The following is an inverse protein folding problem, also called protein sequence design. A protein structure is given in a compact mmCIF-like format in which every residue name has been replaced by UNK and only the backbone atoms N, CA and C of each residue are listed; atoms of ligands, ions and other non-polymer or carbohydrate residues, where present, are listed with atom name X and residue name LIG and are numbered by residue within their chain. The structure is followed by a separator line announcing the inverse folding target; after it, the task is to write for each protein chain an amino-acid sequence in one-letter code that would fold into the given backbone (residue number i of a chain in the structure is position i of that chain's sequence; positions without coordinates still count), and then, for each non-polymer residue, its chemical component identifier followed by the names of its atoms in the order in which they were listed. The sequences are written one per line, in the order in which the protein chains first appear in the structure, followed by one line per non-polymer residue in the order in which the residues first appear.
data_IF_455032556120
#
_entry.id   IF_455032556120
#
_cell.length_a   1.000
_cell.length_b   1.000
_cell.length_c   1.000
_cell.angle_alpha   90.00
_cell.angle_beta   90.00
_cell.angle_gamma   90.00
#
_symmetry.space_group_name_H-M   'P 1'
#
loop_
_entity.id
_entity.type
_entity.pdbx_description
1 polymer ?
#
# COMPACT_ATOMS: atom_id res chain seq x y z
N UNK A 1 -14.98 12.82 -9.31
CA UNK A 1 -14.35 13.70 -7.95
C UNK A 1 -13.85 12.21 -6.97
N UNK A 2 -14.38 11.48 -6.86
CA UNK A 2 -14.14 10.59 -5.88
C UNK A 2 -13.16 10.04 -6.67
N UNK A 3 -12.39 10.13 -7.66
CA UNK A 3 -11.24 9.38 -8.02
C UNK A 3 -9.78 9.94 -7.81
N UNK A 4 -10.03 11.31 -8.01
CA UNK A 4 -9.05 12.04 -7.54
C UNK A 4 -8.71 12.33 -6.03
N UNK A 5 -9.14 11.95 -5.68
CA UNK A 5 -9.15 11.93 -3.84
C UNK A 5 -8.36 10.25 -3.36
N UNK A 6 -8.44 9.50 -4.43
CA UNK A 6 -7.40 8.88 -3.93
C UNK A 6 -5.21 8.74 -4.57
N UNK A 7 -4.96 9.32 -4.93
CA UNK A 7 -3.81 9.97 -5.70
C UNK A 7 -2.91 10.96 -5.25
N UNK A 8 -3.50 11.61 -4.26
CA UNK A 8 -3.11 12.85 -3.46
C UNK A 8 -2.24 12.06 -2.21
N UNK A 9 -1.02 11.82 -2.22
CA UNK A 9 0.13 11.94 -1.20
C UNK A 9 0.15 13.74 -0.72
N UNK A 10 -0.39 14.02 -0.21
CA UNK A 10 -0.64 15.58 -0.34
C UNK A 10 0.41 16.33 0.55
N UNK A 11 1.63 15.31 1.13
CA UNK A 11 2.50 16.00 1.98
C UNK A 11 3.76 16.25 1.29
N UNK A 12 4.26 15.47 0.25
CA UNK A 12 5.67 15.33 -0.57
C UNK A 12 5.54 16.96 -0.64
N UNK A 13 4.48 16.86 -1.63
CA UNK A 13 4.38 18.77 -2.78
C UNK A 13 4.60 19.53 -1.23
N UNK A 14 3.50 19.63 -0.49
CA UNK A 14 3.01 20.56 0.56
C UNK A 14 5.07 20.76 1.43
N UNK A 15 5.36 20.11 1.94
CA UNK A 15 6.60 19.48 2.32
C UNK A 15 8.03 20.02 1.80
N UNK A 16 7.61 19.67 0.39
CA UNK A 16 8.97 20.58 -0.77
C UNK A 16 8.70 22.16 -0.98
N UNK A 17 7.16 21.99 -0.99
CA UNK A 17 6.98 23.82 -1.31
C UNK A 17 7.28 24.89 0.01
N UNK A 18 7.60 23.84 1.70
CA UNK A 18 7.83 24.55 2.64
C UNK A 18 9.37 24.43 2.62
N UNK A 19 9.98 23.14 2.12
CA UNK A 19 11.21 23.33 2.32
C UNK A 19 12.09 24.82 1.32
N UNK A 20 11.04 24.60 0.10
CA UNK A 20 11.94 25.68 -0.70
C UNK A 20 11.38 26.88 -0.55
N UNK A 21 10.32 27.58 0.30
CA UNK A 21 10.44 28.83 0.99
C UNK A 21 11.57 29.08 2.00
N UNK A 22 11.86 28.44 2.69
CA UNK A 22 12.79 28.34 3.85
C UNK A 22 14.39 27.98 3.24
N UNK A 23 14.44 27.92 2.08
CA UNK A 23 15.68 27.91 1.47
C UNK A 23 15.46 29.59 0.69
N UNK A 24 14.72 29.90 0.29
CA UNK A 24 14.63 31.40 -0.66
C UNK A 24 14.62 32.04 0.70
N UNK A 25 13.98 31.76 1.67
CA UNK A 25 13.94 33.02 3.00
C UNK A 25 15.67 33.47 3.38
N UNK A 26 16.17 32.00 3.88
CA UNK A 26 18.00 32.05 3.91
C UNK A 26 18.66 32.43 2.80
N UNK A 27 18.15 32.09 1.77
CA UNK A 27 19.21 32.73 0.41
C UNK A 27 19.01 34.49 0.86
N UNK A 28 17.82 34.55 0.54
CA UNK A 28 17.19 36.22 0.82
C UNK A 28 17.79 36.65 1.91
N UNK A 29 17.94 36.45 3.17
CA UNK A 29 18.48 37.24 4.42
C UNK A 29 19.85 37.27 4.32
N UNK A 30 20.55 36.22 3.10
CA UNK A 30 22.17 36.43 2.77
C UNK A 30 22.24 37.58 2.09
N UNK A 31 21.41 37.48 0.86
CA UNK A 31 21.49 38.49 -0.33
C UNK A 31 21.24 39.82 0.06
N UNK A 32 20.52 40.14 1.10
CA UNK A 32 20.04 41.40 1.46
C UNK A 32 21.33 42.03 2.15
N UNK A 33 21.58 41.14 3.05
CA UNK A 33 22.98 41.84 3.97
C UNK A 33 22.60 42.45 5.62
N UNK A 34 23.64 42.72 5.81
CA UNK A 34 23.45 43.08 6.92
C UNK A 34 23.59 44.73 6.77
N UNK A 35 23.49 45.51 6.98
CA UNK A 35 22.88 46.86 6.57
C UNK A 35 21.90 47.54 6.07
N UNK A 36 20.66 47.01 6.39
CA UNK A 36 19.28 47.06 6.43
C UNK A 36 18.41 47.61 7.15
N UNK A 37 17.67 48.75 6.83
CA UNK A 37 16.70 48.90 7.53
C UNK A 37 15.96 47.84 7.81
N UNK A 38 15.49 48.27 9.29
CA UNK A 38 14.39 46.95 9.77
C UNK A 38 12.96 46.78 9.49
N UNK A 39 12.59 48.05 8.12
CA UNK A 39 11.18 48.15 7.76
C UNK A 39 11.76 47.08 5.93
N UNK A 40 12.39 46.78 5.87
CA UNK A 40 13.01 46.33 4.50
C UNK A 40 13.09 44.98 5.38
N UNK A 41 12.93 44.24 6.11
CA UNK A 41 12.56 43.18 7.08
C UNK A 41 11.68 42.38 7.22
N UNK A 42 10.34 43.64 7.01
CA UNK A 42 9.41 43.08 7.54
C UNK A 42 8.10 41.65 6.84
N UNK A 43 8.54 42.34 5.47
CA UNK A 43 8.21 41.00 4.47
C UNK A 43 8.76 39.67 4.60
N UNK A 44 9.87 39.82 5.16
CA UNK A 44 10.57 38.16 5.43
C UNK A 44 10.34 37.55 6.34
N UNK A 45 9.61 38.37 7.12
CA UNK A 45 9.11 38.13 8.28
C UNK A 45 7.69 37.43 8.29
N UNK A 46 6.87 38.27 7.83
CA UNK A 46 5.47 37.73 7.44
C UNK A 46 5.40 36.46 6.72
N UNK A 47 6.54 36.38 5.75
CA UNK A 47 6.64 34.86 5.11
C UNK A 47 7.12 33.42 5.83
N UNK A 48 8.36 34.29 6.88
CA UNK A 48 8.60 33.54 7.97
C UNK A 48 7.44 32.54 8.78
N UNK A 49 6.78 33.51 9.38
CA UNK A 49 5.37 33.04 9.91
C UNK A 49 4.79 32.44 9.44
N UNK A 50 4.27 32.88 7.94
CA UNK A 50 3.36 32.06 7.26
C UNK A 50 3.92 30.93 6.73
N UNK A 51 5.35 30.91 6.60
CA UNK A 51 5.62 29.15 6.33
C UNK A 51 5.70 28.75 7.30
N UNK A 52 5.84 28.91 8.64
CA UNK A 52 5.75 28.45 10.21
C UNK A 52 4.23 27.80 10.50
N UNK A 53 3.46 28.73 10.40
CA UNK A 53 2.12 28.82 10.13
C UNK A 53 1.65 26.93 9.32
N UNK A 54 2.01 27.39 8.11
CA UNK A 54 2.12 25.85 6.91
C UNK A 54 3.01 24.75 7.57
N UNK A 55 4.03 24.69 8.07
CA UNK A 55 4.77 23.45 8.64
C UNK A 55 3.73 23.06 9.48
N UNK A 56 3.31 23.75 10.63
CA UNK A 56 2.79 23.32 11.72
C UNK A 56 1.30 22.73 11.08
N UNK A 57 0.54 23.51 9.98
CA UNK A 57 -0.89 22.80 9.88
C UNK A 57 -0.64 21.00 9.04
N UNK A 58 0.98 21.57 7.86
CA UNK A 58 1.27 20.34 7.52
C UNK A 58 1.18 19.17 8.36
N UNK A 59 2.28 19.59 9.55
CA UNK A 59 2.67 18.28 10.87
C UNK A 59 1.25 18.21 11.32
N UNK A 60 0.23 18.43 11.62
CA UNK A 60 -1.00 18.24 12.49
C UNK A 60 -2.21 17.92 11.21
N UNK A 61 -1.60 17.52 9.92
CA UNK A 61 -2.88 17.05 9.17
C UNK A 61 -3.90 17.75 8.79
N UNK A 62 -3.75 19.31 9.39
CA UNK A 62 -4.75 19.94 8.86
C UNK A 62 -4.80 20.72 7.43
N UNK A 63 -6.26 20.45 6.94
CA UNK A 63 -6.23 21.01 5.13
C UNK A 63 -7.35 21.78 5.36
N UNK A 64 -6.59 22.53 4.53
CA UNK A 64 -7.61 23.79 4.25
C UNK A 64 -8.06 23.99 2.83
N UNK A 65 -9.25 23.68 2.31
CA UNK A 65 -9.53 23.39 0.98
C UNK A 65 -9.13 23.84 -0.04
N UNK A 66 -8.43 24.93 0.38
CA UNK A 66 -7.90 26.30 -1.06
C UNK A 66 -6.37 26.32 -0.42
N UNK A 67 -5.62 25.62 0.42
CA UNK A 67 -4.46 25.75 0.81
C UNK A 67 -3.30 26.15 -0.07
N UNK A 68 -3.20 25.10 -1.10
CA UNK A 68 -2.23 25.42 -2.24
C UNK A 68 -2.41 26.33 -3.00
N UNK A 69 -3.85 27.25 -3.35
CA UNK A 69 -3.62 28.29 -4.20
C UNK A 69 -3.67 29.39 -3.14
N UNK A 70 -3.96 29.62 -1.87
CA UNK A 70 -3.29 30.55 -0.82
C UNK A 70 -1.92 30.74 -0.86
N UNK A 71 -1.29 29.41 -0.54
CA UNK A 71 0.07 29.39 -1.18
C UNK A 71 0.86 29.71 -1.97
N UNK A 72 0.48 29.68 -3.09
CA UNK A 72 0.52 30.64 -4.51
C UNK A 72 0.82 31.92 -4.07
N UNK A 73 -0.40 32.30 -3.90
CA UNK A 73 -0.97 33.65 -3.51
C UNK A 73 -0.33 34.38 -3.04
N UNK A 74 0.23 33.99 -1.59
CA UNK A 74 1.23 34.50 -0.88
C UNK A 74 2.26 34.48 -1.46
N UNK A 75 2.97 33.51 -2.01
CA UNK A 75 4.21 33.85 -2.82
C UNK A 75 4.36 34.85 -3.89
N UNK A 76 3.00 35.19 -4.77
CA UNK A 76 3.24 36.38 -5.87
C UNK A 76 3.27 37.87 -4.90
N UNK A 77 2.15 37.69 -3.94
CA UNK A 77 2.35 38.82 -3.39
C UNK A 77 3.32 38.62 -2.58
N UNK A 78 4.49 38.24 -2.14
CA UNK A 78 5.35 38.08 -1.37
C UNK A 78 7.03 38.77 -2.38
N UNK A 79 6.91 37.78 -3.50
CA UNK A 79 8.02 38.73 -4.83
C UNK A 79 7.46 39.93 -5.07
N UNK A 80 5.99 40.63 -5.61
CA UNK A 80 5.97 41.26 -5.88
C UNK A 80 6.18 42.68 -4.87
N UNK A 81 6.23 42.33 -3.13
CA UNK A 81 6.36 43.32 -2.63
C UNK A 81 7.96 43.34 -2.18
N UNK A 82 8.76 42.28 -2.22
CA UNK A 82 10.31 42.51 -2.38
C UNK A 82 10.51 43.09 -4.21
N UNK A 83 9.78 42.89 -5.00
CA UNK A 83 10.57 43.75 -6.25
C UNK A 83 10.55 45.23 -5.95
N UNK A 84 8.50 45.62 -5.63
CA UNK A 84 8.79 47.14 -4.76
C UNK A 84 9.90 47.46 -4.19
N UNK A 85 10.41 46.64 -3.16
CA UNK A 85 10.82 46.92 -2.12
C UNK A 85 12.61 47.42 -2.73
N UNK A 86 13.08 46.29 -3.26
CA UNK A 86 14.20 46.48 -3.87
C UNK A 86 14.88 46.64 -5.59
N UNK A 87 13.92 48.05 -6.00
CA UNK A 87 13.90 48.68 -7.13
C UNK A 87 13.61 47.40 -8.23
N UNK A 88 12.90 46.48 -8.47
CA UNK A 88 12.47 45.44 -9.35
C UNK A 88 13.66 44.61 -9.92
N UNK A 89 13.60 44.30 -11.37
CA UNK A 89 14.17 43.58 -11.64
C UNK A 89 16.17 43.37 -11.96
N UNK A 90 16.30 44.49 -11.40
CA UNK A 90 18.30 44.81 -11.15
C UNK A 90 18.56 44.45 -10.24
N UNK A 91 17.93 44.97 -8.92
CA UNK A 91 18.44 44.33 -7.86
C UNK A 91 18.69 42.57 -7.50
N UNK A 92 19.62 42.81 -6.42
CA UNK A 92 20.04 41.79 -6.04
C UNK A 92 19.20 40.49 -5.58
N UNK A 93 18.24 40.75 -5.66
CA UNK A 93 16.72 39.33 -5.34
C UNK A 93 16.26 39.69 -6.61
N UNK A 94 16.33 39.58 -7.63
CA UNK A 94 15.38 39.73 -8.94
C UNK A 94 15.08 38.29 -9.22
N UNK A 95 15.65 37.04 -8.55
CA UNK A 95 15.93 35.73 -9.03
C UNK A 95 14.25 35.23 -7.98
N UNK A 96 13.65 36.40 -6.61
CA UNK A 96 12.87 36.10 -6.30
C UNK A 96 11.36 35.43 -7.05
N UNK A 97 11.22 35.63 -7.68
CA UNK A 97 10.14 35.59 -9.01
C UNK A 97 9.71 34.13 -9.60
N UNK A 98 11.25 33.80 -9.18
CA UNK A 98 11.20 32.29 -9.77
C UNK A 98 10.18 31.36 -8.18
N UNK A 99 10.32 31.80 -7.40
CA UNK A 99 9.58 31.05 -5.88
C UNK A 99 8.32 30.53 -6.34
N UNK A 100 7.46 31.82 -6.93
CA UNK A 100 5.75 31.97 -7.08
C UNK A 100 5.91 30.70 -8.60
N UNK A 101 6.53 30.45 -9.60
CA UNK A 101 6.59 29.47 -10.44
C UNK A 101 7.60 28.54 -10.05
N UNK A 102 8.00 28.46 -9.32
CA UNK A 102 8.34 26.46 -8.83
C UNK A 102 7.32 25.86 -7.88
N UNK A 103 6.69 27.10 -7.18
CA UNK A 103 5.49 26.38 -6.16
C UNK A 103 4.26 26.51 -6.87
N UNK A 104 3.92 27.12 -7.71
CA UNK A 104 2.44 26.89 -9.00
C UNK A 104 2.93 25.53 -9.67
N UNK A 105 4.21 25.62 -10.30
CA UNK A 105 4.68 24.25 -10.75
C UNK A 105 4.75 22.55 -10.10
N UNK A 106 4.62 23.28 -8.83
CA UNK A 106 4.87 21.77 -7.70
C UNK A 106 3.33 21.66 -7.34
N UNK A 107 2.81 22.14 -7.29
CA UNK A 107 1.52 22.41 -7.01
C UNK A 107 0.33 21.81 -7.96
N UNK A 108 0.77 22.37 -9.10
CA UNK A 108 -0.66 22.15 -10.31
C UNK A 108 0.50 22.10 -11.68
N UNK A 109 1.50 21.38 -11.39
CA UNK A 109 2.31 20.90 -12.73
C UNK A 109 2.14 22.15 -13.83
N UNK A 110 2.40 21.69 -15.41
CA UNK A 110 2.44 23.01 -16.19
C UNK A 110 1.48 23.90 -15.99
N UNK A 111 -0.07 23.89 -15.46
CA UNK A 111 -0.56 24.83 -15.71
C UNK A 111 -0.74 25.83 -14.67
N UNK A 112 0.13 25.53 -13.10
CA UNK A 112 0.81 26.51 -12.08
C UNK A 112 2.00 27.10 -12.75
N UNK A 113 2.89 26.07 -12.89
CA UNK A 113 4.09 27.19 -13.40
C UNK A 113 3.64 28.34 -14.54
N UNK A 114 2.73 27.60 -15.84
CA UNK A 114 3.02 28.70 -16.87
C UNK A 114 1.85 30.03 -15.86
N UNK A 115 0.96 29.95 -15.56
CA UNK A 115 0.00 30.75 -14.62
C UNK A 115 0.80 31.99 -13.76
N UNK A 116 1.70 30.84 -12.56
CA UNK A 116 2.41 32.60 -12.08
C UNK A 116 3.43 32.86 -12.60
N UNK A 117 4.04 32.18 -13.60
CA UNK A 117 5.25 33.05 -14.69
C UNK A 117 4.27 33.64 -15.28
N UNK A 118 3.38 33.46 -15.95
CA UNK A 118 2.07 34.78 -16.89
C UNK A 118 2.09 35.91 -15.93
N UNK A 119 1.87 35.78 -14.31
CA UNK A 119 1.88 36.97 -13.75
C UNK A 119 2.96 38.00 -13.42
N UNK A 120 4.43 36.94 -12.86
CA UNK A 120 5.88 37.33 -12.98
C UNK A 120 5.76 37.79 -14.05
N UNK A 121 6.00 37.77 -15.47
CA UNK A 121 5.97 38.57 -16.53
C UNK A 121 5.11 39.83 -16.54
N UNK A 122 4.03 39.80 -16.37
CA UNK A 122 2.86 40.94 -16.53
C UNK A 122 3.81 41.87 -15.42
N UNK A 123 4.12 41.74 -14.14
CA UNK A 123 4.59 42.21 -12.93
C UNK A 123 5.40 43.23 -13.69
N UNK A 124 6.72 41.95 -14.08
CA UNK A 124 8.27 42.84 -14.01
C UNK A 124 7.78 43.67 -16.11
N UNK A 125 7.13 43.60 -16.78
CA UNK A 125 6.31 44.61 -17.78
C UNK A 125 5.86 45.85 -16.97
N UNK A 126 5.47 45.66 -16.07
CA UNK A 126 4.78 46.78 -15.29
C UNK A 126 5.34 47.49 -15.08
N UNK A 127 6.25 46.62 -13.99
CA UNK A 127 7.63 47.93 -13.31
C UNK A 127 8.86 48.17 -14.04
N UNK A 128 8.77 47.89 -15.80
CA UNK A 128 9.69 48.67 -16.71
C UNK A 128 8.82 49.64 -17.21
N UNK A 129 7.32 49.75 -17.44
CA UNK A 129 6.61 50.38 -17.87
C UNK A 129 6.53 51.76 -17.43
N UNK A 130 6.17 51.57 -15.95
CA UNK A 130 6.03 52.47 -14.80
C UNK A 130 7.71 53.20 -13.98
N UNK A 131 8.37 52.92 -15.00
CA UNK A 131 9.83 53.13 -14.64
C UNK A 131 10.08 53.35 -13.09
N UNK A 132 9.42 52.27 -12.42
CA UNK A 132 9.61 51.42 -10.71
C UNK A 132 10.91 50.59 -10.81
N UNK A 133 11.60 49.85 -12.25
CA UNK A 133 12.30 49.54 -12.33
C UNK A 133 14.02 49.68 -12.50
N UNK A 134 15.17 50.06 -12.33
CA UNK A 134 16.22 50.69 -13.06
C UNK A 134 16.44 50.61 -14.39
N UNK A 135 15.60 49.44 -15.03
CA UNK A 135 15.92 48.97 -16.17
C UNK A 135 14.86 49.68 -17.46
N UNK A 136 15.51 49.22 -18.59
CA UNK A 136 14.57 49.55 -19.84
C UNK A 136 13.66 49.03 -20.09
N UNK A 137 12.68 49.44 -20.85
CA UNK A 137 11.18 48.49 -21.42
C UNK A 137 11.83 46.94 -22.11
N UNK A 138 12.87 46.91 -23.08
CA UNK A 138 13.39 45.73 -23.62
C UNK A 138 14.17 45.20 -22.55
N UNK A 139 15.09 45.56 -21.43
CA UNK A 139 14.98 44.76 -20.40
C UNK A 139 13.76 43.96 -19.66
N UNK A 140 12.88 44.60 -19.28
CA UNK A 140 11.57 44.21 -18.95
C UNK A 140 10.84 42.66 -19.80
N UNK A 141 11.12 43.08 -21.02
CA UNK A 141 10.59 42.65 -22.20
C UNK A 141 11.19 40.49 -21.66
N UNK A 142 12.72 41.24 -21.90
CA UNK A 142 13.41 39.80 -22.02
C UNK A 142 13.46 39.32 -20.52
N UNK A 143 13.09 39.93 -19.51
CA UNK A 143 13.25 39.45 -18.25
C UNK A 143 11.45 38.59 -18.28
N UNK A 144 10.47 39.07 -19.08
CA UNK A 144 9.20 38.27 -19.01
C UNK A 144 9.38 37.34 -19.68
N UNK A 145 10.02 37.42 -20.80
CA UNK A 145 10.20 36.22 -22.00
C UNK A 145 10.98 35.08 -21.42
N UNK A 146 12.07 35.61 -20.01
CA UNK A 146 12.55 34.15 -18.97
C UNK A 146 12.21 33.69 -18.75
N UNK A 147 10.67 34.40 -17.63
CA UNK A 147 10.50 34.14 -16.92
C UNK A 147 9.32 33.40 -17.38
N UNK A 148 8.30 33.63 -18.68
CA UNK A 148 7.45 32.37 -19.24
C UNK A 148 8.27 31.08 -19.69
N UNK A 149 9.71 31.32 -20.45
CA UNK A 149 10.49 30.13 -20.18
C UNK A 149 10.59 28.78 -19.13
N UNK A 150 10.81 30.02 -18.20
CA UNK A 150 11.18 29.55 -16.61
C UNK A 150 9.86 28.52 -16.72
N UNK A 151 8.79 29.02 -16.54
CA UNK A 151 7.61 28.71 -16.25
C UNK A 151 6.91 27.07 -17.08
N UNK A 152 7.36 27.02 -18.36
CA UNK A 152 7.40 25.95 -18.92
C UNK A 152 8.17 25.05 -18.58
N UNK A 153 9.77 25.39 -18.03
CA UNK A 153 10.06 24.08 -18.46
C UNK A 153 9.99 24.01 -16.62
N UNK A 154 9.98 24.55 -16.09
CA UNK A 154 9.55 23.88 -14.68
C UNK A 154 8.13 23.13 -14.08
N UNK A 155 7.32 23.79 -14.91
CA UNK A 155 5.96 23.09 -15.23
C UNK A 155 6.33 21.33 -15.43
N UNK A 156 7.27 21.45 -16.99
CA UNK A 156 7.35 20.48 -17.38
C UNK A 156 8.13 19.51 -16.77
N UNK A 157 9.10 19.47 -16.19
CA UNK A 157 9.85 18.78 -14.89
C UNK A 157 9.02 18.60 -14.02
N UNK A 158 8.19 19.72 -13.38
CA UNK A 158 7.30 18.84 -12.25
C UNK A 158 6.10 17.67 -13.23
N UNK A 159 5.89 17.82 -14.04
CA UNK A 159 4.72 17.31 -14.58
C UNK A 159 5.47 15.29 -14.88
N UNK A 160 6.90 15.55 -15.59
CA UNK A 160 7.64 14.59 -15.75
C UNK A 160 7.92 13.68 -14.30
N UNK A 161 8.59 14.86 -13.31
CA UNK A 161 8.84 14.00 -12.00
C UNK A 161 7.25 13.46 -11.15
N UNK A 162 6.65 14.07 -11.52
CA UNK A 162 5.11 13.50 -10.73
C UNK A 162 4.59 12.21 -11.31
N UNK A 163 5.10 12.02 -12.71
CA UNK A 163 4.21 11.13 -13.35
C UNK A 163 5.04 9.52 -12.93
N UNK A 164 6.45 9.99 -13.21
CA UNK A 164 7.57 9.04 -12.72
C UNK A 164 7.38 8.25 -11.22
N UNK A 165 6.97 9.77 -10.09
CA UNK A 165 6.99 8.86 -8.75
C UNK A 165 5.39 8.58 -9.02
N UNK A 166 4.13 8.62 -9.30
CA UNK A 166 2.87 7.90 -9.85
C UNK A 166 3.48 6.35 -10.15
N UNK A 167 4.29 6.03 -11.19
CA UNK A 167 4.71 4.82 -12.18
C UNK A 167 5.23 4.13 -10.78
N UNK A 168 6.22 4.96 -10.33
CA UNK A 168 6.86 3.80 -8.95
C UNK A 168 5.93 3.59 -8.12
N UNK A 169 4.63 4.05 -7.65
CA UNK A 169 3.86 3.83 -6.65
C UNK A 169 3.20 2.95 -7.21
N UNK A 170 2.37 2.52 -8.11
CA UNK A 170 1.42 1.87 -9.33
C UNK A 170 2.76 0.78 -8.86
N UNK A 171 3.58 0.58 -9.37
CA UNK A 171 4.35 -1.05 -9.18
C UNK A 171 4.87 -1.37 -7.69
N UNK A 172 4.81 -0.43 -6.90
CA UNK A 172 4.99 -0.80 -5.27
C UNK A 172 3.63 -1.75 -5.23
N UNK A 173 2.77 -0.74 -5.47
CA UNK A 173 1.01 -1.46 -5.21
C UNK A 173 0.80 -2.78 -5.46
N UNK A 174 1.19 -2.98 -6.85
CA UNK A 174 1.22 -3.84 -7.41
C UNK A 174 1.63 -5.27 -7.38
N UNK A 175 3.29 -4.68 -7.00
CA UNK A 175 3.83 -5.90 -6.10
C UNK A 175 3.85 -6.50 -4.98
N UNK A 176 2.97 -5.25 -3.88
CA UNK A 176 2.51 -5.55 -2.33
C UNK A 176 1.30 -6.87 -2.69
N UNK A 177 0.21 -6.31 -3.37
CA UNK A 177 -0.48 -6.96 -3.54
C UNK A 177 -0.64 -8.19 -4.37
N UNK A 178 0.52 -8.50 -5.30
CA UNK A 178 1.11 -9.75 -5.82
C UNK A 178 2.01 -10.64 -4.30
N UNK A 179 2.19 -10.05 -3.16
CA UNK A 179 3.00 -10.70 -2.05
C UNK A 179 1.63 -11.39 -1.59
N UNK A 180 0.64 -10.53 -0.94
CA UNK A 180 -0.49 -10.52 -0.27
C UNK A 180 -1.23 -12.00 -0.63
N UNK A 181 -1.64 -11.76 -2.28
CA UNK A 181 -2.39 -12.59 -2.74
C UNK A 181 -1.35 -14.05 -2.57
N UNK A 182 -0.19 -14.34 -3.09
CA UNK A 182 0.27 -15.76 -2.84
C UNK A 182 0.56 -16.17 -1.47
N UNK A 183 0.82 -14.97 -0.40
CA UNK A 183 1.10 -15.29 1.27
C UNK A 183 -0.84 -16.11 0.95
N UNK A 184 -1.43 -15.42 1.13
CA UNK A 184 -2.79 -16.06 1.09
C UNK A 184 -3.50 -17.22 0.23
N UNK A 185 -3.02 -17.44 -0.59
CA UNK A 185 -2.97 -18.70 -0.94
C UNK A 185 -2.18 -20.07 -0.82
N UNK A 186 -0.96 -19.49 -0.24
CA UNK A 186 -0.11 -20.28 0.59
C UNK A 186 -1.06 -20.96 1.60
N UNK A 187 -1.87 -19.46 3.06
CA UNK A 187 -2.20 -20.23 3.90
C UNK A 187 -3.46 -20.61 3.51
N UNK A 188 -4.06 -20.56 2.52
CA UNK A 188 -5.22 -21.50 2.16
C UNK A 188 -4.79 -23.00 2.03
N UNK A 189 -3.84 -22.98 1.14
CA UNK A 189 -3.41 -24.81 0.70
C UNK A 189 -2.77 -25.03 2.09
N UNK A 190 -2.21 -24.85 3.25
CA UNK A 190 -1.67 -25.18 4.38
C UNK A 190 -3.39 -25.53 5.18
N UNK A 191 -3.97 -24.69 5.54
CA UNK A 191 -5.35 -24.74 5.87
C UNK A 191 -6.13 -26.01 5.04
N UNK A 192 -5.99 -26.24 4.31
CA UNK A 192 -6.68 -27.61 3.35
C UNK A 192 -5.74 -28.56 3.54
N UNK A 193 -4.69 -28.64 3.68
CA UNK A 193 -3.97 -30.33 4.15
C UNK A 193 -4.18 -30.32 5.09
N UNK A 194 -4.33 -29.23 6.60
CA UNK A 194 -4.54 -29.68 7.97
C UNK A 194 -5.89 -30.17 8.13
N UNK A 195 -6.84 -29.10 7.48
CA UNK A 195 -8.16 -29.99 7.33
C UNK A 195 -8.40 -31.39 7.00
N UNK A 196 -7.62 -31.97 5.56
CA UNK A 196 -7.87 -33.53 5.16
C UNK A 196 -7.12 -34.63 5.87
N UNK A 197 -5.56 -33.82 6.76
CA UNK A 197 -5.35 -34.35 7.60
C UNK A 197 -6.37 -35.00 8.67
N UNK A 198 -6.73 -33.66 9.25
CA UNK A 198 -7.07 -33.78 10.47
C UNK A 198 -8.63 -34.71 10.43
N UNK A 199 -9.11 -34.57 9.13
CA UNK A 199 -10.28 -35.39 8.93
C UNK A 199 -9.93 -36.91 9.06
N UNK A 200 -8.54 -37.40 8.12
CA UNK A 200 -8.13 -38.49 7.60
C UNK A 200 -7.72 -39.14 9.27
N UNK A 201 -7.17 -38.26 10.20
CA UNK A 201 -7.12 -38.62 11.28
C UNK A 201 -8.24 -39.32 12.29
N UNK A 202 -9.07 -38.31 12.32
CA UNK A 202 -10.50 -38.62 12.73
C UNK A 202 -11.08 -39.86 12.49
N UNK A 203 -10.88 -39.70 11.06
CA UNK A 203 -12.16 -41.23 10.61
C UNK A 203 -10.97 -42.48 11.29
N UNK A 204 -9.33 -42.50 11.22
CA UNK A 204 -8.52 -43.89 11.70
C UNK A 204 -8.69 -43.80 12.96
N UNK A 205 -9.34 -43.00 13.86
CA UNK A 205 -9.27 -43.15 15.26
C UNK A 205 -10.56 -43.67 15.66
N UNK A 206 -11.62 -42.91 14.55
CA UNK A 206 -13.55 -43.79 14.93
C UNK A 206 -13.09 -45.36 14.67
N UNK A 207 -12.85 -45.54 13.39
CA UNK A 207 -12.43 -46.85 13.33
C UNK A 207 -11.66 -48.13 14.00
N UNK A 208 -10.87 -47.49 14.61
CA UNK A 208 -9.63 -48.08 16.31
C UNK A 208 -10.90 -48.31 17.27
N UNK A 209 -11.43 -47.10 17.81
CA UNK A 209 -12.27 -47.13 18.86
C UNK A 209 -13.72 -48.05 18.55
N UNK A 210 -13.96 -48.11 17.83
CA UNK A 210 -15.02 -49.28 17.18
C UNK A 210 -14.66 -50.93 17.08
N UNK A 211 -13.49 -51.15 16.86
CA UNK A 211 -12.99 -52.37 17.17
C UNK A 211 -12.80 -52.38 18.55
N UNK A 212 -11.89 -51.16 19.19
CA UNK A 212 -12.38 -51.72 20.66
C UNK A 212 -13.64 -51.88 21.51
N UNK A 213 -14.55 -51.23 21.28
CA UNK A 213 -16.10 -51.24 21.60
C UNK A 213 -16.48 -52.75 21.40
N UNK A 214 -16.13 -53.05 19.92
CA UNK A 214 -16.66 -54.49 19.56
C UNK A 214 -16.04 -55.66 20.25
N UNK A 215 -15.26 -55.40 20.20
CA UNK A 215 -13.83 -56.63 21.33
C UNK A 215 -14.92 -56.47 22.57
N UNK A 216 -15.22 -55.39 23.53
CA UNK A 216 -15.33 -55.09 24.69
C UNK A 216 -17.03 -56.05 24.80
N UNK A 217 -17.96 -55.62 23.66
CA UNK A 217 -19.38 -56.02 23.96
C UNK A 217 -19.37 -57.42 23.54
N UNK A 218 -18.48 -58.07 23.06
CA UNK A 218 -18.45 -59.30 22.99
C UNK A 218 -17.91 -60.10 23.90
N UNK A 219 -17.54 -59.57 24.93
CA UNK A 219 -17.02 -60.02 26.25
C UNK A 219 -16.70 -59.37 27.44
N UNK A 220 -17.80 -59.34 28.24
CA UNK A 220 -17.82 -57.80 28.92
C UNK A 220 -17.10 -58.65 30.23
N UNK A 221 -17.14 -59.80 30.09
CA UNK A 221 -16.17 -60.72 31.33
C UNK A 221 -14.50 -60.76 31.10
N UNK A 222 -14.54 -60.63 30.06
CA UNK A 222 -13.02 -61.42 29.43
C UNK A 222 -12.08 -60.56 30.21
N UNK A 223 -10.66 -61.02 30.70
CA UNK A 223 -10.03 -60.76 31.16
C UNK A 223 -9.00 -60.08 30.61
N UNK A 224 -7.67 -59.03 30.52
CA UNK A 224 -7.56 -58.29 29.35
C UNK A 224 -6.27 -59.47 28.80
N UNK A 225 -5.73 -60.53 29.13
CA UNK A 225 -5.35 -61.75 28.45
C UNK A 225 -5.84 -62.30 27.27
N UNK A 226 -7.47 -62.38 27.46
CA UNK A 226 -8.46 -62.78 26.26
C UNK A 226 -8.50 -62.01 25.15
N UNK A 227 -8.09 -60.62 25.30
CA UNK A 227 -8.66 -59.49 24.72
C UNK A 227 -7.40 -59.38 23.91
N UNK A 228 -6.34 -60.11 24.33
CA UNK A 228 -5.00 -60.06 23.77
C UNK A 228 -5.07 -60.66 22.65
N UNK A 229 -5.67 -62.02 22.65
CA UNK A 229 -5.40 -63.37 21.76
C UNK A 229 -6.71 -62.85 20.31
N UNK A 230 -7.69 -62.26 20.42
CA UNK A 230 -8.43 -61.64 19.38
C UNK A 230 -8.21 -61.18 18.00
N UNK A 231 -8.04 -61.68 17.01
CA UNK A 231 -7.79 -61.08 16.07
C UNK A 231 -9.09 -59.91 15.32
N UNK A 232 -8.71 -59.18 15.19
CA UNK A 232 -10.40 -58.49 14.52
C UNK A 232 -10.11 -57.47 13.39
N UNK A 233 -10.84 -57.24 12.76
CA UNK A 233 -11.01 -55.85 11.55
C UNK A 233 -12.42 -55.44 11.45
N UNK A 234 -11.79 -54.00 10.86
CA UNK A 234 -12.90 -53.36 10.01
C UNK A 234 -12.51 -53.48 8.58
N UNK A 235 -13.73 -53.91 7.70
CA UNK A 235 -13.69 -53.84 6.69
C UNK A 235 -14.78 -52.89 5.81
N UNK A 236 -14.61 -52.21 4.93
CA UNK A 236 -15.44 -51.01 4.16
C UNK A 236 -15.78 -51.56 2.53
N UNK A 237 -16.75 -51.45 2.64
CA UNK A 237 -16.99 -51.47 0.90
C UNK A 237 -16.18 -50.74 0.37
N UNK A 238 -15.37 -51.07 -0.89
CA UNK A 238 -15.07 -50.34 -2.03
C UNK A 238 -15.45 -50.82 -3.15
N UNK A 239 -16.49 -49.85 -3.87
CA UNK A 239 -17.07 -50.77 -5.32
C UNK A 239 -18.08 -52.37 -4.40
N UNK A 240 -17.85 -53.15 -4.99
CA UNK A 240 -17.66 -54.62 -4.61
C UNK A 240 -17.40 -55.58 -4.20
N UNK A 241 -16.39 -54.58 -3.50
CA UNK A 241 -15.25 -55.58 -2.52
C UNK A 241 -15.24 -54.74 -1.21
N UNK A 242 -14.72 -55.39 -0.52
CA UNK A 242 -13.72 -55.41 0.86
C UNK A 242 -12.90 -55.10 1.46
N UNK A 243 -12.49 -54.03 1.90
CA UNK A 243 -11.14 -53.78 2.26
C UNK A 243 -10.59 -53.69 3.78
N UNK A 244 -9.93 -54.43 3.80
CA UNK A 244 -9.46 -53.77 5.63
C UNK A 244 -9.00 -52.52 5.87
N UNK A 245 -9.57 -51.66 6.59
CA UNK A 245 -9.18 -50.41 7.06
C UNK A 245 -8.93 -50.41 8.42
N UNK A 246 -9.43 -50.70 9.02
CA UNK A 246 -8.52 -51.41 10.37
C UNK A 246 -8.23 -52.36 10.75
N UNK A 247 -7.39 -53.03 11.43
CA UNK A 247 -6.98 -54.14 12.08
C UNK A 247 -6.19 -54.42 12.95
N UNK A 248 -6.48 -55.10 13.91
CA UNK A 248 -6.19 -55.72 14.99
C UNK A 248 -5.12 -57.20 14.73
N UNK A 249 -3.95 -57.36 14.86
CA UNK A 249 -3.04 -58.48 14.82
C UNK A 249 -3.56 -59.51 13.55
N UNK A 250 -3.68 -58.31 12.60
CA UNK A 250 -3.31 -58.87 10.93
C UNK A 250 -2.23 -58.97 10.89
N UNK A 251 -1.95 -60.04 10.17
CA UNK A 251 -0.63 -60.19 8.84
C UNK A 251 -0.52 -58.99 8.07
N UNK A 252 1.02 -58.23 7.69
CA UNK A 252 1.02 -57.43 6.55
C UNK A 252 -0.28 -58.02 5.17
N UNK A 253 0.65 -59.60 4.88
CA UNK A 253 -0.52 -60.33 3.90
C UNK A 253 -1.88 -59.37 4.01
N UNK A 254 -2.44 -59.91 5.47
CA UNK A 254 -3.71 -60.27 5.63
C UNK A 254 -4.61 -58.94 5.27
N UNK A 255 -3.81 -57.90 5.89
CA UNK A 255 -4.35 -56.28 5.82
C UNK A 255 -4.58 -55.97 4.44
N UNK A 256 -3.81 -56.36 3.39
CA UNK A 256 -3.63 -56.05 2.04
C UNK A 256 -4.61 -57.17 1.29
N UNK A 257 -5.35 -58.57 2.06
CA UNK A 257 -6.02 -59.42 0.87
C UNK A 257 -7.40 -58.42 0.75
N UNK A 258 -7.73 -58.67 -0.29
CA UNK A 258 -9.29 -58.28 -0.26
C UNK A 258 -10.26 -59.00 -0.54
N UNK A 259 -12.02 -58.94 -0.18
CA UNK A 259 -12.45 -60.38 0.06
C UNK A 259 -13.44 -60.09 -0.92
N UNK A 260 -14.30 -60.58 -1.08
CA UNK A 260 -15.75 -60.77 -2.18
C UNK A 260 -16.64 -60.32 -0.89
N UNK A 261 -17.18 -59.49 -1.04
CA UNK A 261 -18.62 -59.26 0.12
C UNK A 261 -19.73 -59.87 -0.60
N UNK A 262 -19.81 -60.71 -0.93
CA UNK A 262 -20.82 -61.60 -1.95
C UNK A 262 -21.30 -63.21 -1.75
N UNK A 263 -20.01 -63.41 -0.89
CA UNK A 263 -19.83 -64.90 -0.77
C UNK A 263 -19.17 -65.64 0.31
N UNK A 264 -19.30 -66.68 1.09
CA UNK A 264 -19.07 -67.13 2.35
C UNK A 264 -19.86 -66.58 3.54
N UNK A 265 -18.96 -66.56 4.95
CA UNK A 265 -19.54 -65.60 6.10
C UNK A 265 -20.13 -64.85 5.96
N UNK A 266 -19.29 -63.56 5.34
CA UNK A 266 -19.29 -62.43 5.11
C UNK A 266 -20.55 -61.77 4.00
N UNK A 267 -20.72 -62.73 3.04
CA UNK A 267 -21.52 -62.61 2.41
C UNK A 267 -22.82 -62.61 2.70
N UNK A 268 -23.45 -63.99 3.98
CA UNK A 268 -24.63 -64.93 4.78
C UNK A 268 -25.10 -63.19 5.63
N UNK A 269 -23.56 -62.75 6.03
CA UNK A 269 -23.90 -61.43 7.36
C UNK A 269 -24.22 -60.13 6.73
N UNK A 270 -23.88 -60.06 5.83
CA UNK A 270 -24.36 -59.03 5.16
C UNK A 270 -25.35 -58.90 3.82
N UNK A 271 -25.95 -59.88 3.80
CA UNK A 271 -27.56 -60.09 3.24
C UNK A 271 -28.71 -60.36 4.55
N UNK A 272 -27.93 -60.92 5.75
CA UNK A 272 -29.30 -61.01 6.48
C UNK A 272 -28.95 -59.51 7.56
N UNK A 273 -28.14 -58.87 7.69
CA UNK A 273 -27.60 -57.55 8.28
C UNK A 273 -27.68 -58.43 9.50
N UNK A 274 -27.74 -59.50 10.08
CA UNK A 274 -27.02 -60.24 11.15
C UNK A 274 -25.84 -60.67 11.74
N UNK A 275 -25.35 -60.57 13.32
CA UNK A 275 -23.86 -61.62 13.41
C UNK A 275 -24.49 -62.82 12.95
N UNK A 276 -22.81 -63.25 12.15
CA UNK A 276 -23.17 -64.78 11.96
C UNK A 276 -21.59 -65.34 12.96
N UNK A 277 -22.45 -66.70 13.61
CA UNK A 277 -21.16 -67.29 14.30
C UNK A 277 -20.98 -68.25 13.39
N UNK A 278 -19.64 -68.66 13.39
CA UNK A 278 -19.58 -70.26 12.67
C UNK A 278 -18.24 -70.50 13.65
N UNK A 279 -18.48 -72.10 14.08
CA UNK A 279 -17.61 -72.47 14.83
C UNK A 279 -16.45 -73.89 14.34
N UNK A 280 -16.44 -73.33 13.01
CA UNK A 280 -15.30 -74.64 12.15
C UNK A 280 -14.76 -73.49 10.90
N UNK A 281 -14.04 -72.88 11.03
CA UNK A 281 -13.04 -72.00 9.80
C UNK A 281 -12.08 -73.29 9.58
N UNK A 282 -12.33 -73.86 8.63
CA UNK A 282 -11.94 -75.16 8.21
C UNK A 282 -11.14 -74.45 6.82
#
# INVERSE_FOLDING_TARGET
HKLMRKFDSPYIADWFAISLRWMTLFALTVALGKDRELISLLPLFVLALGNLAWSVMAGLNIRLTYHRQLAILVDIIFAILIFLLEKGLTGAVAWIGILPILSGAIYFEILGGVLAASVMAVTALAFSYFGMSAGSLPAGAIAAVITLALGLLFGFLSNQLINSLRRMREEQEKTEKKRQWVENERLRAIYELTTTLNATLSYKRVLENALDLSVRAMHPDADEDFSDQLVSAVLLFVGNELIVKSARRFTTADQRRVFTGAEGILGNAIEEGEPVLTQNIG
#
